data_IF_686456169247
#
_entry.id   IF_686456169247
#
_cell.length_a   1.000
_cell.length_b   1.000
_cell.length_c   1.000
_cell.angle_alpha   90.00
_cell.angle_beta   90.00
_cell.angle_gamma   90.00
#
_symmetry.space_group_name_H-M   'P 1'
#
loop_
_entity.id
_entity.type
_entity.pdbx_description
1 polymer ?
#
# COMPACT_ATOMS: atom_id res chain seq x y z
N UNK A 1 7.07 29.03 0.71
CA UNK A 1 7.58 29.50 -0.98
C UNK A 1 8.79 29.28 -0.99
N UNK A 2 9.66 29.11 0.14
CA UNK A 2 11.22 29.27 0.04
C UNK A 2 12.13 28.15 -0.80
N UNK A 3 10.83 27.36 -1.00
CA UNK A 3 11.26 25.54 -2.10
C UNK A 3 11.29 26.27 -3.72
N UNK A 4 12.38 26.11 -4.34
CA UNK A 4 12.28 26.49 -6.01
C UNK A 4 11.56 25.00 -6.43
N UNK A 5 11.42 24.16 -5.76
CA UNK A 5 10.52 22.19 -5.93
C UNK A 5 9.91 21.97 -4.96
N UNK A 6 8.43 21.48 -5.42
CA UNK A 6 7.59 20.71 -4.09
C UNK A 6 7.10 19.60 -4.60
N UNK A 7 7.85 18.35 -4.42
CA UNK A 7 7.59 16.59 -4.36
C UNK A 7 6.57 16.14 -3.77
N UNK A 8 5.70 15.59 -4.79
CA UNK A 8 4.48 14.59 -4.07
C UNK A 8 4.66 13.54 -4.06
N UNK A 9 4.44 12.21 -3.26
CA UNK A 9 4.58 10.77 -3.91
C UNK A 9 3.72 10.46 -4.90
N UNK A 10 2.31 10.72 -4.76
CA UNK A 10 1.27 10.31 -5.84
C UNK A 10 0.16 11.79 -6.37
N UNK A 11 -0.36 11.35 -7.58
CA UNK A 11 -1.13 12.87 -8.01
C UNK A 11 -2.51 12.61 -6.89
N UNK A 12 -2.72 11.94 -6.26
CA UNK A 12 -3.75 12.00 -5.25
C UNK A 12 -3.41 12.71 -4.06
N UNK A 13 -2.06 12.55 -3.49
CA UNK A 13 -1.29 13.45 -2.78
C UNK A 13 -1.77 14.71 -2.83
N UNK A 14 -1.00 14.85 -4.35
CA UNK A 14 -0.97 16.39 -4.41
C UNK A 14 -2.09 17.19 -4.55
N UNK A 15 -3.24 16.52 -5.43
CA UNK A 15 -4.72 16.72 -5.47
C UNK A 15 -5.39 17.08 -3.69
N UNK A 16 -5.08 16.11 -3.20
CA UNK A 16 -5.78 16.23 -1.81
C UNK A 16 -5.37 17.76 -1.07
N UNK A 17 -3.98 17.54 -0.91
CA UNK A 17 -3.27 18.67 -0.32
C UNK A 17 -3.96 20.03 -1.24
N UNK A 18 -3.95 20.23 -2.22
CA UNK A 18 -4.43 21.61 -2.97
C UNK A 18 -6.07 21.59 -2.44
N UNK A 19 -6.60 20.46 -2.47
CA UNK A 19 -8.35 20.72 -2.23
C UNK A 19 -7.77 20.90 -0.27
N UNK A 20 -6.96 21.08 0.34
CA UNK A 20 -7.47 21.05 1.37
C UNK A 20 -6.89 22.64 2.31
N UNK A 21 -5.60 23.08 1.12
CA UNK A 21 -4.77 24.04 1.22
C UNK A 21 -5.72 25.44 1.67
N UNK A 22 -6.52 25.84 0.57
CA UNK A 22 -6.92 26.64 0.74
C UNK A 22 -8.75 27.18 1.73
N UNK A 23 -9.13 25.88 2.31
CA UNK A 23 -9.83 25.71 3.44
C UNK A 23 -8.82 26.29 4.50
N UNK A 24 -7.69 25.57 4.33
CA UNK A 24 -6.96 25.44 6.09
C UNK A 24 -7.06 26.64 6.83
N UNK A 25 -6.09 27.84 4.74
CA UNK A 25 -5.38 28.85 5.13
C UNK A 25 -6.56 30.29 5.70
N UNK A 26 -8.13 29.92 5.02
CA UNK A 26 -9.02 30.67 5.53
C UNK A 26 -9.10 30.87 6.77
N UNK A 27 -8.58 29.88 7.47
CA UNK A 27 -8.80 30.34 8.92
C UNK A 27 -7.89 31.18 10.15
N UNK A 28 -7.10 31.49 9.08
CA UNK A 28 -6.34 32.58 9.54
C UNK A 28 -5.87 33.86 8.56
N UNK A 29 -7.37 34.46 9.17
CA UNK A 29 -7.88 35.55 7.99
C UNK A 29 -6.58 37.31 7.78
N UNK A 30 -5.84 37.02 8.97
CA UNK A 30 -4.79 38.13 8.87
C UNK A 30 -3.51 37.92 7.78
N UNK A 31 -3.18 36.50 7.98
CA UNK A 31 -2.03 36.09 7.24
C UNK A 31 -2.28 34.72 6.33
N UNK A 32 -3.08 34.90 5.63
CA UNK A 32 -3.85 33.85 4.88
C UNK A 32 -3.22 33.27 3.71
N UNK A 33 -2.38 34.15 3.02
CA UNK A 33 -1.37 33.98 1.66
C UNK A 33 -1.94 32.90 1.05
N UNK A 34 -3.43 33.19 0.71
CA UNK A 34 -4.16 32.35 -0.16
C UNK A 34 -3.77 32.64 -2.12
N UNK A 35 -3.18 33.68 -2.27
CA UNK A 35 -2.66 33.96 -3.43
C UNK A 35 -1.13 33.26 -3.80
N UNK A 36 -0.44 33.05 -3.13
CA UNK A 36 0.39 31.90 -3.13
C UNK A 36 0.24 30.38 -3.21
N UNK A 37 -0.97 30.21 -3.30
CA UNK A 37 -1.30 29.05 -3.45
C UNK A 37 -1.36 28.74 -4.48
N UNK A 38 -1.77 29.11 -5.69
CA UNK A 38 -1.48 29.02 -7.31
C UNK A 38 0.15 28.61 -7.96
N UNK A 39 1.36 29.66 -7.13
CA UNK A 39 2.30 29.64 -7.01
C UNK A 39 3.06 28.79 -6.86
N UNK A 40 2.89 27.92 -5.71
CA UNK A 40 2.60 26.61 -4.64
C UNK A 40 2.39 25.31 -5.96
N UNK A 41 1.41 25.73 -6.60
CA UNK A 41 1.01 24.52 -7.46
C UNK A 41 1.65 24.24 -8.80
N UNK A 42 2.38 25.70 -8.73
CA UNK A 42 3.31 25.37 -10.18
C UNK A 42 4.70 24.99 -9.70
N UNK A 43 4.87 25.01 -8.57
CA UNK A 43 6.43 24.00 -8.45
C UNK A 43 5.97 22.79 -7.73
N UNK A 44 4.90 22.26 -7.82
CA UNK A 44 4.75 20.90 -7.35
C UNK A 44 4.52 20.15 -8.45
N UNK A 45 5.44 18.72 -8.45
CA UNK A 45 5.29 17.96 -9.32
C UNK A 45 5.24 16.18 -8.38
N UNK A 46 4.75 15.27 -9.01
CA UNK A 46 4.52 14.14 -8.77
C UNK A 46 6.16 13.66 -8.81
N UNK A 47 6.49 13.23 -7.82
CA UNK A 47 7.69 12.33 -7.84
C UNK A 47 7.70 11.24 -7.05
N UNK A 48 7.09 9.95 -7.46
CA UNK A 48 7.05 8.75 -6.23
C UNK A 48 8.69 8.64 -5.02
N UNK A 49 8.31 8.03 -4.19
CA UNK A 49 9.46 7.65 -2.87
C UNK A 49 10.09 6.64 -3.63
N UNK A 50 11.69 6.37 -3.82
CA UNK A 50 12.14 5.43 -4.44
C UNK A 50 11.71 4.13 -2.56
N UNK A 51 11.95 2.51 -3.04
CA UNK A 51 12.18 1.77 -2.06
C UNK A 51 13.38 0.82 -1.89
N UNK A 52 13.63 0.78 -1.51
CA UNK A 52 14.98 -0.27 -1.49
C UNK A 52 14.05 -1.75 -1.15
N UNK A 53 14.26 -2.04 -2.83
CA UNK A 53 12.78 -3.77 -2.50
C UNK A 53 14.13 -4.49 -2.56
N UNK A 54 14.94 -4.32 -2.81
CA UNK A 54 16.03 -5.74 -3.15
C UNK A 54 16.66 -6.25 -1.92
N UNK A 55 16.52 -4.95 -0.42
CA UNK A 55 16.68 -5.75 0.79
C UNK A 55 15.70 -7.14 1.15
N UNK A 56 14.54 -6.71 0.45
CA UNK A 56 13.55 -8.22 0.36
C UNK A 56 13.70 -9.31 -0.26
N UNK A 57 14.72 -9.34 -1.14
CA UNK A 57 15.04 -10.59 -1.95
C UNK A 57 14.71 -11.93 -0.89
N UNK A 58 14.31 -12.70 -1.68
CA UNK A 58 14.31 -13.71 -0.93
C UNK A 58 15.96 -14.69 -0.87
N UNK A 59 14.96 -14.72 0.65
CA UNK A 59 16.54 -15.59 1.65
C UNK A 59 16.11 -17.47 1.13
N UNK A 60 14.90 -17.62 1.33
CA UNK A 60 14.73 -18.92 1.57
C UNK A 60 12.88 -19.03 0.70
N UNK A 61 13.36 -20.29 0.20
CA UNK A 61 11.85 -20.41 -0.51
C UNK A 61 10.48 -20.64 0.63
N UNK A 62 9.30 -19.91 -0.31
CA UNK A 62 7.71 -19.97 0.41
C UNK A 62 7.81 -21.80 0.87
N UNK A 63 6.64 -22.22 1.61
CA UNK A 63 6.19 -23.40 1.94
C UNK A 63 4.57 -23.39 1.58
N UNK A 64 4.53 -23.50 0.34
CA UNK A 64 2.91 -24.29 -0.43
C UNK A 64 2.12 -25.09 0.58
N UNK A 65 2.89 -25.88 1.63
CA UNK A 65 1.55 -26.60 1.94
C UNK A 65 1.36 -26.52 3.30
N UNK A 66 1.07 -24.98 3.77
CA UNK A 66 0.49 -24.36 4.73
C UNK A 66 -0.81 -23.52 3.98
N UNK A 67 -1.53 -23.26 5.08
CA UNK A 67 -2.80 -22.53 4.38
C UNK A 67 -2.55 -21.11 4.37
N UNK A 68 -3.36 -20.58 3.29
CA UNK A 68 -2.82 -19.76 2.59
C UNK A 68 -2.51 -18.11 4.18
N UNK A 69 -1.62 -17.43 3.93
CA UNK A 69 -1.65 -16.51 4.51
C UNK A 69 -1.87 -14.94 4.19
N UNK A 70 -2.33 -14.50 5.06
CA UNK A 70 -3.25 -13.29 5.06
C UNK A 70 -2.12 -12.25 5.88
N UNK A 71 -1.37 -11.46 5.47
CA UNK A 71 -0.90 -10.45 5.98
C UNK A 71 -1.00 -8.88 6.06
N UNK A 72 -0.78 -8.08 7.29
CA UNK A 72 -1.19 -7.12 7.88
C UNK A 72 0.11 -6.89 7.90
N UNK A 73 0.50 -5.57 7.36
CA UNK A 73 1.95 -5.17 6.95
C UNK A 73 2.09 -3.21 7.41
N UNK A 74 1.15 -2.71 7.85
CA UNK A 74 1.03 -1.19 7.63
C UNK A 74 0.49 -1.03 8.94
N UNK A 75 1.22 0.33 9.68
CA UNK A 75 1.03 0.76 10.90
C UNK A 75 -0.46 0.21 11.84
N UNK A 76 -0.36 0.16 12.99
CA UNK A 76 -1.61 0.32 13.55
C UNK A 76 -2.17 1.21 14.10
N UNK A 77 -2.56 2.17 13.31
CA UNK A 77 -3.02 3.50 13.68
C UNK A 77 -4.84 3.54 12.77
N UNK A 78 -5.40 4.94 13.18
CA UNK A 78 -6.68 5.10 13.22
C UNK A 78 -6.76 4.98 11.75
N UNK A 79 -6.21 5.73 10.83
CA UNK A 79 -6.11 6.17 9.48
C UNK A 79 -6.37 4.47 8.61
N UNK A 80 -5.80 3.85 9.39
CA UNK A 80 -5.72 2.35 8.30
C UNK A 80 -6.82 1.35 8.94
N UNK A 81 -7.62 1.70 9.83
CA UNK A 81 -8.93 1.69 10.33
C UNK A 81 -9.26 -0.16 10.46
N UNK A 82 -7.93 -0.51 11.52
CA UNK A 82 -7.82 -2.12 12.41
C UNK A 82 -8.95 -2.30 12.37
N UNK A 83 -9.57 -1.81 13.26
CA UNK A 83 -10.79 -2.70 13.22
C UNK A 83 -11.71 -2.85 12.03
N UNK A 84 -12.16 -2.42 10.85
CA UNK A 84 -12.60 -2.79 9.89
C UNK A 84 -11.59 -3.88 9.23
N UNK A 85 -10.92 -3.70 8.75
CA UNK A 85 -9.43 -5.45 9.03
C UNK A 85 -10.05 -6.52 9.86
N UNK A 86 -9.94 -6.13 10.63
CA UNK A 86 -10.26 -7.21 12.18
C UNK A 86 -11.71 -7.78 12.16
N UNK A 87 -12.82 -6.64 11.97
CA UNK A 87 -13.94 -7.12 11.17
C UNK A 87 -14.21 -8.14 9.80
N UNK A 88 -13.58 -7.79 8.61
CA UNK A 88 -13.29 -9.01 7.84
C UNK A 88 -13.06 -9.89 8.11
N UNK A 89 -11.53 -10.34 8.97
CA UNK A 89 -10.90 -11.42 9.41
C UNK A 89 -12.02 -12.30 10.40
N UNK A 90 -12.64 -11.87 10.94
CA UNK A 90 -13.40 -12.51 11.62
C UNK A 90 -14.55 -13.25 11.02
N UNK A 91 -15.08 -12.40 10.30
CA UNK A 91 -16.40 -12.36 9.13
C UNK A 91 -15.55 -13.75 8.47
N UNK A 92 -14.50 -14.10 7.81
CA UNK A 92 -14.22 -15.25 7.06
C UNK A 92 -13.41 -16.47 8.13
N UNK A 93 -13.28 -16.23 9.24
CA UNK A 93 -13.47 -17.54 10.51
C UNK A 93 -14.46 -17.55 10.26
N UNK A 94 -15.59 -17.53 10.35
CA UNK A 94 -16.79 -17.53 10.83
C UNK A 94 -17.42 -18.78 9.40
N UNK A 95 -16.59 -18.77 8.50
CA UNK A 95 -16.98 -19.60 7.31
C UNK A 95 -15.82 -20.52 7.24
N UNK A 96 -15.47 -20.90 8.20
CA UNK A 96 -14.60 -22.11 8.00
C UNK A 96 -13.53 -22.14 6.87
N UNK A 97 -13.41 -21.03 6.59
CA UNK A 97 -12.60 -20.98 5.42
C UNK A 97 -10.45 -20.91 6.33
N UNK A 98 -9.91 -21.92 5.49
CA UNK A 98 -8.15 -21.83 6.30
C UNK A 98 -7.47 -21.36 5.64
N UNK A 99 -7.28 -20.18 6.79
CA UNK A 99 -5.99 -18.94 6.66
C UNK A 99 -5.17 -19.32 7.91
N UNK A 100 -4.33 -18.58 7.68
CA UNK A 100 -3.01 -17.93 8.52
C UNK A 100 -3.43 -15.85 8.24
N UNK A 101 -2.80 -15.88 9.41
CA UNK A 101 -3.23 -14.13 10.06
C UNK A 101 -1.28 -13.69 10.49
N UNK A 102 -0.84 -13.37 9.57
CA UNK A 102 0.53 -12.25 10.16
C UNK A 102 0.25 -10.56 10.55
N UNK A 103 0.05 -10.31 11.80
CA UNK A 103 -0.19 -8.53 11.75
C UNK A 103 0.99 -8.03 12.31
N UNK A 104 2.47 -7.91 11.70
CA UNK A 104 3.57 -7.61 11.53
C UNK A 104 3.82 -5.82 11.36
N UNK A 105 2.87 -5.07 11.60
CA UNK A 105 2.70 -4.17 11.92
C UNK A 105 2.93 -2.55 12.96
N UNK A 106 3.90 -1.78 12.90
CA UNK A 106 4.45 -1.07 14.27
C UNK A 106 3.05 -0.33 14.61
N UNK A 107 3.38 -0.40 16.22
CA UNK A 107 2.52 0.50 16.81
C UNK A 107 2.66 1.44 17.89
N UNK A 108 2.11 2.53 17.92
CA UNK A 108 2.35 3.49 18.85
C UNK A 108 0.75 3.69 19.96
N UNK A 109 1.81 3.10 21.02
CA UNK A 109 0.78 2.99 22.30
C UNK A 109 0.19 1.64 22.22
N UNK A 110 -1.22 1.53 23.11
CA UNK A 110 -1.72 0.23 23.37
C UNK A 110 -2.60 0.12 22.33
N UNK A 111 -2.99 -1.46 21.65
CA UNK A 111 -3.90 -1.53 21.21
C UNK A 111 -5.51 -1.43 21.69
N UNK A 112 -6.48 -1.20 20.72
CA UNK A 112 -7.78 -1.00 21.56
C UNK A 112 -8.04 -2.61 22.02
N UNK A 113 -9.05 -2.69 23.10
CA UNK A 113 -9.38 -3.95 23.53
C UNK A 113 -10.48 -4.57 22.34
N UNK A 114 -11.05 -3.94 21.32
CA UNK A 114 -11.39 -4.73 20.32
C UNK A 114 -10.70 -5.59 19.77
N UNK A 115 -9.49 -4.88 19.00
CA UNK A 115 -8.30 -5.67 18.93
C UNK A 115 -7.71 -6.49 18.92
N UNK A 116 -7.70 -6.41 20.57
CA UNK A 116 -7.36 -7.58 21.34
C UNK A 116 -8.12 -9.11 21.29
N UNK A 117 -9.11 -8.55 21.42
CA UNK A 117 -10.19 -9.37 21.72
C UNK A 117 -10.57 -9.98 20.07
N UNK A 118 -10.00 -9.31 18.94
CA UNK A 118 -10.32 -9.98 17.63
C UNK A 118 -8.87 -10.77 17.48
N UNK A 119 -7.81 -10.90 18.40
CA UNK A 119 -6.23 -11.57 17.86
C UNK A 119 -7.17 -12.76 19.49
N UNK A 120 -7.79 -12.71 19.91
CA UNK A 120 -8.17 -13.92 20.87
C UNK A 120 -9.23 -14.46 20.19
N UNK A 121 -10.16 -14.13 19.17
CA UNK A 121 -11.25 -14.97 18.46
C UNK A 121 -10.47 -15.43 17.56
N UNK A 122 -9.39 -15.09 16.62
CA UNK A 122 -8.84 -16.07 15.35
C UNK A 122 -7.91 -16.42 16.53
N UNK A 123 -7.55 -16.85 17.32
CA UNK A 123 -6.80 -17.65 17.96
C UNK A 123 -5.27 -18.65 17.32
N UNK A 124 -5.80 -19.43 17.02
CA UNK A 124 -4.76 -20.33 16.29
C UNK A 124 -3.95 -19.48 15.06
N UNK A 125 -4.79 -19.50 14.70
CA UNK A 125 -5.07 -18.50 12.49
C UNK A 125 -3.70 -17.49 13.02
N UNK A 126 -3.59 -16.64 14.02
CA UNK A 126 -2.48 -15.78 14.38
C UNK A 126 -0.97 -16.30 14.48
N UNK A 127 -0.45 -16.35 13.98
CA UNK A 127 1.02 -16.92 13.74
C UNK A 127 2.11 -15.52 13.98
N UNK A 128 2.19 -14.67 13.75
CA UNK A 128 2.62 -13.44 14.52
C UNK A 128 1.86 -12.38 14.97
N UNK A 129 2.12 -11.39 15.50
CA UNK A 129 1.49 -10.46 16.29
C UNK A 129 2.30 -9.54 17.34
N UNK A 130 2.38 -8.29 16.33
CA UNK A 130 3.81 -7.41 16.43
C UNK A 130 4.89 -6.97 15.82
N UNK A 131 5.74 -6.07 16.08
CA UNK A 131 6.68 -5.83 15.70
C UNK A 131 7.83 -7.07 14.54
N UNK A 132 8.07 -7.17 13.82
CA UNK A 132 8.70 -8.02 13.15
C UNK A 132 9.85 -7.32 12.83
N UNK A 133 11.29 -8.27 12.87
CA UNK A 133 12.82 -8.18 13.01
C UNK A 133 12.71 -8.44 11.40
N UNK A 134 13.74 -7.63 10.35
CA UNK A 134 14.03 -7.26 9.06
C UNK A 134 13.64 -9.13 8.55
N UNK A 135 14.58 -9.88 8.86
CA UNK A 135 14.52 -11.46 9.19
C UNK A 135 13.22 -11.79 8.93
N UNK A 136 12.50 -12.00 10.20
CA UNK A 136 10.84 -12.33 10.23
C UNK A 136 9.65 -11.41 9.01
N UNK A 137 10.21 -10.10 8.95
CA UNK A 137 9.39 -9.48 8.11
C UNK A 137 9.37 -10.19 6.75
N UNK A 138 10.65 -9.91 5.79
CA UNK A 138 10.84 -10.75 5.15
C UNK A 138 10.21 -11.75 4.77
N UNK A 139 10.25 -12.91 5.63
CA UNK A 139 9.80 -13.97 5.98
C UNK A 139 8.25 -14.12 5.30
N UNK A 140 8.00 -13.02 6.12
CA UNK A 140 6.21 -13.08 6.25
C UNK A 140 5.96 -12.82 5.12
N UNK A 141 7.06 -11.58 4.25
CA UNK A 141 5.73 -11.40 3.23
C UNK A 141 5.87 -12.21 1.70
N UNK A 142 7.18 -13.08 1.90
CA UNK A 142 7.58 -14.26 0.74
C UNK A 142 6.68 -15.31 1.37
N UNK A 143 6.10 -15.48 2.37
CA UNK A 143 5.10 -16.26 3.06
C UNK A 143 3.59 -15.94 2.06
N UNK A 144 3.19 -15.05 2.34
CA UNK A 144 2.04 -14.27 2.45
C UNK A 144 1.21 -14.38 1.34
N UNK A 145 -0.22 -15.18 1.22
CA UNK A 145 -0.97 -15.01 -0.34
C UNK A 145 -1.70 -13.75 -0.38
N UNK A 146 -2.15 -13.19 0.52
CA UNK A 146 -2.11 -11.70 -0.12
C UNK A 146 -2.36 -10.84 1.00
N UNK A 147 -2.37 -9.73 1.02
CA UNK A 147 -2.30 -8.14 1.79
C UNK A 147 -3.60 -7.29 1.77
N UNK A 148 -4.47 -7.00 1.96
CA UNK A 148 -5.43 -6.32 2.17
C UNK A 148 -5.56 -4.63 2.91
N UNK A 149 -5.67 -3.21 2.26
CA UNK A 149 -5.88 -2.41 3.11
C UNK A 149 -7.72 -2.23 3.09
N UNK A 150 -8.18 -1.51 4.50
CA UNK A 150 -9.31 -0.64 4.83
C UNK A 150 -9.01 0.80 4.73
N UNK A 151 -7.74 0.95 4.51
CA UNK A 151 -7.11 2.43 4.99
C UNK A 151 -8.48 3.90 4.47
N UNK A 152 -8.69 4.98 5.34
CA UNK A 152 -8.73 6.12 4.82
C UNK A 152 -8.21 6.97 4.22
N UNK A 153 -6.60 6.85 4.77
CA UNK A 153 -5.77 7.44 4.35
C UNK A 153 -4.49 6.96 3.99
N UNK A 154 -4.01 6.99 2.93
CA UNK A 154 -2.55 6.30 2.33
C UNK A 154 -2.31 7.68 1.26
N UNK A 155 -0.89 7.96 1.01
CA UNK A 155 -0.57 9.00 -0.07
C UNK A 155 -0.02 8.25 -1.05
N UNK A 156 0.70 6.79 -0.40
CA UNK A 156 1.58 6.17 -1.17
C UNK A 156 1.16 4.39 -1.27
N UNK A 157 2.10 4.03 -0.30
CA UNK A 157 1.63 2.68 0.04
C UNK A 157 2.96 2.06 0.24
N UNK A 158 3.70 2.45 0.87
CA UNK A 158 5.36 1.98 0.66
C UNK A 158 5.35 0.24 1.27
N UNK A 159 4.66 -0.19 2.11
CA UNK A 159 4.31 -1.45 2.70
C UNK A 159 3.93 -2.18 1.47
N UNK A 160 2.21 -1.99 1.31
CA UNK A 160 1.74 -2.42 -0.11
C UNK A 160 2.65 -2.97 -1.27
N UNK A 161 3.87 -2.00 -1.68
CA UNK A 161 4.73 -2.11 -2.80
C UNK A 161 5.71 -3.24 -2.23
N UNK A 162 6.17 -3.28 -1.13
CA UNK A 162 7.21 -4.07 -0.43
C UNK A 162 6.36 -5.38 -0.60
N UNK A 163 4.51 -5.95 -0.17
CA UNK A 163 3.96 -6.95 -0.07
C UNK A 163 4.28 -7.56 -1.66
N UNK A 164 3.96 -6.30 -2.89
CA UNK A 164 3.46 -6.68 -4.18
C UNK A 164 4.80 -7.30 -4.66
N UNK A 165 6.12 -6.83 -4.53
CA UNK A 165 7.55 -7.14 -4.16
C UNK A 165 7.83 -8.56 -4.18
N UNK A 166 7.19 -8.87 -2.95
CA UNK A 166 7.74 -9.95 -2.79
C UNK A 166 6.45 -11.20 -3.37
N UNK A 167 5.97 -10.92 -3.97
CA UNK A 167 4.63 -11.73 -4.68
C UNK A 167 3.36 -12.03 -4.30
N UNK A 168 2.98 -10.96 -2.97
CA UNK A 168 1.98 -11.10 -2.13
C UNK A 168 0.92 -10.57 -3.19
N UNK A 169 -0.51 -10.97 -3.23
CA UNK A 169 -1.81 -10.51 -4.18
C UNK A 169 -2.13 -9.32 -2.86
N UNK A 170 -1.92 -8.18 -3.53
CA UNK A 170 -2.65 -7.02 -2.48
C UNK A 170 -4.03 -6.58 -3.06
N UNK A 171 -5.35 -6.49 -2.20
CA UNK A 171 -6.18 -6.40 -2.60
C UNK A 171 -6.78 -4.88 -1.36
N UNK A 172 -7.00 -3.90 -2.12
CA UNK A 172 -7.08 -2.53 -2.43
C UNK A 172 -8.21 -1.67 -2.63
N UNK A 173 -8.53 -0.66 -1.58
CA UNK A 173 -9.44 0.16 -2.25
C UNK A 173 -9.61 0.61 -3.67
N UNK A 174 -10.81 1.09 -4.67
CA UNK A 174 -10.02 1.44 -5.56
C UNK A 174 -10.55 2.62 -5.22
N UNK A 175 -10.01 3.41 -4.56
CA UNK A 175 -9.23 4.94 -3.99
C UNK A 175 -8.25 5.47 -3.93
N UNK A 176 -8.05 6.79 -3.05
CA UNK A 176 -6.73 7.28 -2.36
C UNK A 176 -5.63 6.65 -3.95
N UNK A 177 -4.34 6.87 -3.44
CA UNK A 177 -3.32 6.78 -4.23
C UNK A 177 -3.31 5.24 -5.02
N UNK A 178 -3.59 3.93 -3.93
CA UNK A 178 -4.12 2.78 -4.93
C UNK A 178 -3.83 2.78 -6.64
N UNK A 179 -5.11 3.50 -7.11
CA UNK A 179 -5.40 3.45 -8.39
C UNK A 179 -4.02 3.64 -9.22
N UNK A 180 -3.16 4.50 -8.66
CA UNK A 180 -1.66 5.03 -9.49
C UNK A 180 -0.70 3.68 -9.14
N UNK A 181 -0.41 3.60 -7.65
CA UNK A 181 0.42 2.33 -8.06
C UNK A 181 0.11 1.21 -8.57
N UNK A 182 -1.02 0.20 -8.73
CA UNK A 182 -1.58 -0.80 -9.38
C UNK A 182 -1.36 0.20 -10.64
N UNK A 183 -0.88 -0.85 -11.80
CA UNK A 183 -1.25 -0.83 -12.93
C UNK A 183 -2.26 -0.98 -13.64
N UNK A 184 -2.94 -0.20 -14.90
CA UNK A 184 -4.29 -1.03 -15.04
C UNK A 184 -5.21 -2.08 -15.65
N UNK A 185 -4.05 -2.88 -15.88
CA UNK A 185 -4.80 -4.10 -16.31
C UNK A 185 -4.78 -5.03 -14.96
N UNK A 186 -4.46 -4.72 -13.76
CA UNK A 186 -4.45 -5.38 -13.24
C UNK A 186 -5.86 -5.26 -11.81
N UNK A 187 -6.14 -3.77 -12.16
CA UNK A 187 -7.11 -3.06 -11.21
C UNK A 187 -8.54 -4.31 -11.16
N UNK A 188 -8.97 -4.75 -11.98
CA UNK A 188 -9.72 -6.00 -12.37
C UNK A 188 -9.24 -6.77 -11.12
N UNK A 189 -8.28 -7.45 -11.13
CA UNK A 189 -8.17 -8.11 -9.46
C UNK A 189 -8.14 -7.71 -8.48
N UNK A 190 -6.90 -6.56 -8.33
CA UNK A 190 -6.39 -6.02 -6.97
C UNK A 190 -7.24 -4.91 -6.42
N UNK A 191 -8.46 -4.11 -7.42
CA UNK A 191 -8.75 -3.24 -6.61
C UNK A 191 -10.51 -3.36 -6.40
N UNK A 192 -10.72 -3.51 -5.08
CA UNK A 192 -12.43 -3.68 -5.03
C UNK A 192 -13.13 -1.88 -4.43
N UNK A 193 -14.75 -2.59 -4.40
CA UNK A 193 -15.16 -1.88 -4.37
C UNK A 193 -16.16 -2.22 -3.61
N UNK A 194 -16.03 -1.49 -1.96
CA UNK A 194 -17.08 -1.18 -0.90
C UNK A 194 -16.61 -3.30 -0.48
N UNK A 195 -17.51 -3.14 0.70
CA UNK A 195 -17.08 -4.71 1.77
C UNK A 195 -17.45 -6.03 0.94
N UNK A 196 -18.69 -5.88 0.49
CA UNK A 196 -19.42 -7.17 0.06
C UNK A 196 -18.15 -7.59 -1.40
N UNK A 197 -17.55 -6.73 -2.33
CA UNK A 197 -16.36 -7.39 -2.97
C UNK A 197 -15.17 -7.49 -2.92
N UNK A 198 -15.29 -6.60 -1.73
CA UNK A 198 -13.62 -7.17 -0.85
C UNK A 198 -13.50 -8.16 -0.52
N UNK A 199 -14.79 -8.61 0.18
CA UNK A 199 -14.83 -10.70 0.98
C UNK A 199 -15.39 -11.70 -0.49
N UNK A 200 -15.94 -11.30 -1.02
CA UNK A 200 -15.77 -12.09 -2.82
C UNK A 200 -14.15 -12.26 -3.13
N UNK A 201 -13.57 -11.41 -3.18
CA UNK A 201 -11.78 -11.57 -3.75
C UNK A 201 -11.29 -12.13 -2.56
N UNK A 202 -11.32 -11.96 -1.55
CA UNK A 202 -10.86 -12.41 -0.14
C UNK A 202 -10.78 -13.98 -0.79
N UNK A 203 -12.48 -14.79 -0.53
CA UNK A 203 -12.84 -15.81 -0.59
C UNK A 203 -12.23 -16.76 -1.89
N UNK A 204 -12.40 -16.08 -3.25
CA UNK A 204 -11.46 -16.53 -4.22
C UNK A 204 -10.02 -16.80 -3.61
N UNK A 205 -9.12 -15.42 -3.44
CA UNK A 205 -7.95 -15.59 -3.17
C UNK A 205 -7.44 -17.32 -2.54
N UNK A 206 -8.33 -16.87 -1.05
CA UNK A 206 -8.22 -17.92 -0.15
C UNK A 206 -8.44 -19.69 -0.72
N UNK A 207 -9.80 -19.73 -1.54
CA UNK A 207 -10.09 -20.83 -2.11
C UNK A 207 -8.71 -21.26 -3.13
N UNK A 208 -8.02 -20.69 -3.79
CA UNK A 208 -7.24 -20.27 -5.05
C UNK A 208 -6.30 -19.94 -4.81
N UNK A 209 -4.94 -20.45 -4.00
CA UNK A 209 -3.68 -19.45 -3.65
C UNK A 209 -2.85 -19.15 -4.97
N UNK A 210 -2.70 -20.49 -5.76
CA UNK A 210 -2.09 -20.34 -6.63
C UNK A 210 -2.38 -19.32 -7.86
N UNK A 211 -3.62 -19.43 -8.09
CA UNK A 211 -4.13 -18.01 -8.95
C UNK A 211 -3.83 -16.77 -8.21
N UNK A 212 -4.07 -16.73 -7.12
CA UNK A 212 -2.94 -15.07 -6.76
C UNK A 212 -2.34 -14.98 -6.71
N UNK A 213 -1.10 -15.91 -6.28
CA UNK A 213 0.47 -16.13 -6.65
C UNK A 213 0.57 -15.70 -8.32
N UNK A 214 -0.11 -15.79 -8.98
CA UNK A 214 0.36 -15.55 -10.58
C UNK A 214 0.03 -14.06 -10.59
N UNK A 215 -1.26 -13.88 -10.16
CA UNK A 215 -0.97 -12.01 -10.75
C UNK A 215 -0.57 -11.41 -10.05
N UNK A 216 -0.15 -11.94 -8.31
CA UNK A 216 0.87 -11.14 -8.09
C UNK A 216 2.70 -11.06 -8.37
N UNK A 217 2.95 -12.34 -8.84
CA UNK A 217 4.53 -12.68 -10.30
C UNK A 217 4.33 -11.39 -11.31
N UNK A 218 2.87 -11.15 -11.63
CA UNK A 218 3.25 -10.49 -12.62
C UNK A 218 3.46 -8.64 -12.03
N UNK A 219 2.24 -8.54 -11.45
CA UNK A 219 2.24 -7.62 -10.61
C UNK A 219 4.02 -6.93 -10.28
N UNK A 220 4.41 -7.46 -9.35
CA UNK A 220 5.89 -7.64 -8.87
C UNK A 220 6.37 -6.82 -9.72
N UNK A 221 6.73 -7.36 -10.97
CA UNK A 221 7.71 -6.58 -12.52
C UNK A 221 7.22 -5.29 -12.42
N UNK A 222 6.09 -5.48 -12.16
CA UNK A 222 5.70 -3.69 -12.64
C UNK A 222 6.41 -2.55 -11.29
N UNK A 223 6.09 -2.99 -10.36
CA UNK A 223 6.31 -2.40 -9.01
C UNK A 223 8.23 -2.26 -9.05
N UNK A 224 8.78 -2.99 -9.32
CA UNK A 224 10.19 -3.15 -9.17
C UNK A 224 10.35 -1.49 -9.69
N UNK A 225 9.99 -0.72 -10.86
CA UNK A 225 10.35 0.85 -11.13
C UNK A 225 10.64 1.52 -9.96
N UNK A 226 9.75 1.22 -8.82
CA UNK A 226 9.80 1.67 -7.60
C UNK A 226 11.22 2.07 -6.32
N UNK A 227 11.92 0.50 -7.07
CA UNK A 227 13.66 0.28 -6.43
C UNK A 227 14.17 1.43 -6.96
N UNK A 228 15.17 2.06 -5.24
CA UNK A 228 15.70 3.16 -5.44
C UNK A 228 16.95 3.09 -6.82
N UNK A 229 17.12 2.17 -7.31
CA UNK A 229 18.20 2.10 -8.67
C UNK A 229 17.32 2.35 -9.65
N UNK A 230 16.36 2.47 -9.99
CA UNK A 230 15.45 3.21 -10.68
C UNK A 230 14.77 4.78 -10.59
N UNK A 231 14.46 5.00 -8.85
CA UNK A 231 14.25 6.22 -8.82
C UNK A 231 15.23 7.06 -8.75
N UNK A 232 16.55 6.67 -7.80
CA UNK A 232 17.58 7.49 -7.97
C UNK A 232 17.97 8.74 -9.16
N UNK A 233 17.99 7.60 -10.14
CA UNK A 233 18.09 8.78 -11.20
C UNK A 233 16.95 9.86 -11.34
N UNK A 234 16.05 9.30 -11.32
CA UNK A 234 14.75 10.18 -11.52
C UNK A 234 14.76 11.36 -10.77
N UNK A 235 15.51 11.16 -9.31
CA UNK A 235 15.25 12.30 -8.57
C UNK A 235 16.61 12.81 -9.13
N UNK A 236 17.91 12.87 -9.28
CA UNK A 236 18.61 13.56 -9.77
C UNK A 236 17.95 14.45 -11.11
N UNK A 237 17.97 14.11 -12.04
CA UNK A 237 17.43 14.41 -12.97
C UNK A 237 16.10 15.49 -13.18
N UNK A 238 15.33 15.56 -11.61
CA UNK A 238 14.26 16.84 -11.34
C UNK A 238 14.82 17.68 -10.34
N UNK A 239 16.00 17.39 -9.38
CA UNK A 239 16.84 18.23 -8.93
C UNK A 239 18.00 18.92 -9.38
N UNK A 240 18.34 18.61 -10.56
CA UNK A 240 19.57 18.85 -11.13
C UNK A 240 19.44 19.63 -12.62
N UNK A 241 18.15 18.94 -13.45
CA UNK A 241 18.11 19.76 -14.93
C UNK A 241 16.87 20.69 -14.76
N UNK A 242 16.84 21.46 -15.25
CA UNK A 242 15.50 22.60 -15.90
C UNK A 242 14.36 21.70 -16.89
N UNK A 243 13.30 21.69 -16.25
CA UNK A 243 12.40 21.66 -17.17
C UNK A 243 12.30 20.70 -18.15
N UNK A 244 12.06 19.18 -18.44
CA UNK A 244 11.13 18.59 -19.52
C UNK A 244 10.04 18.08 -18.67
N UNK A 245 8.69 18.64 -19.43
CA UNK A 245 7.24 18.58 -18.74
C UNK A 245 6.93 17.13 -19.03
N UNK A 246 7.49 16.10 -19.56
CA UNK A 246 7.13 14.82 -19.92
C UNK A 246 7.24 13.67 -18.92
N UNK A 247 8.33 13.71 -17.98
CA UNK A 247 8.63 12.41 -17.21
C UNK A 247 7.82 12.57 -15.87
N UNK A 248 6.53 12.85 -16.31
CA UNK A 248 5.60 12.59 -14.86
C UNK A 248 4.58 10.92 -15.30
N UNK A 249 5.12 10.25 -16.61
CA UNK A 249 4.55 9.13 -16.93
C UNK A 249 5.02 7.85 -16.30
N UNK A 250 4.50 7.14 -15.37
CA UNK A 250 5.09 5.67 -15.13
C UNK A 250 5.23 5.24 -16.70
N UNK A 251 5.87 4.25 -17.32
CA UNK A 251 5.82 3.70 -18.79
C UNK A 251 4.57 2.85 -18.54
N UNK A 252 3.63 2.68 -18.95
CA UNK A 252 2.53 1.60 -19.90
C UNK A 252 3.21 0.57 -19.91
N UNK A 253 3.26 -0.19 -19.02
CA UNK A 253 3.90 -1.61 -18.61
C UNK A 253 3.10 -2.26 -19.46
N UNK A 254 3.94 -2.49 -20.97
CA UNK A 254 3.34 -4.10 -21.73
C UNK A 254 2.12 -4.60 -21.99
N UNK A 255 1.43 -4.19 -23.19
CA UNK A 255 0.21 -4.81 -23.12
C UNK A 255 -0.05 -6.41 -23.28
N UNK A 256 -0.19 -7.21 -22.36
CA UNK A 256 -0.76 -8.55 -22.33
C UNK A 256 -1.54 -8.53 -23.63
N UNK A 257 -0.47 -9.52 -24.51
CA UNK A 257 -0.71 -9.94 -25.78
C UNK A 257 -1.67 -11.68 -25.28
#
# INVERSE_FOLDING_TARGET
LAADRVFFNSRYHLETFFAALPPFLRHYPEYNELDSVSLLRHKSVVLPVGIDLRRLDPAVSSDDTQPPLILWNQRLEFDKRPERFMAVLLELAGESLPFRVALCGERFGRPTDAWLAGITALGTRVIHDGYASEEVYRRLLWNATLTFSTADHEYFGISILEAIYAHTLPLLPARLSYPEIIPGPFHADCLYRGRADLLARLRRALVNPPAAHAVARELAAAVAAYDWQHMAPRYDHRLFEDDDPQIGQIPESTKRT
#
